data_IF_053718317948
#
_entry.id   IF_053718317948
#
_cell.length_a   1.000
_cell.length_b   1.000
_cell.length_c   1.000
_cell.angle_alpha   90.00
_cell.angle_beta   90.00
_cell.angle_gamma   90.00
#
_symmetry.space_group_name_H-M   'P 1'
#
loop_
_entity.id
_entity.type
_entity.pdbx_description
1 polymer ?
#
# COMPACT_ATOMS: atom_id res chain seq x y z
N UNK A 1 -26.90 -30.66 6.47
CA UNK A 1 -25.75 -32.05 7.14
C UNK A 1 -27.16 -32.92 7.46
N UNK A 2 -27.46 -32.99 8.09
CA UNK A 2 -28.44 -34.02 9.04
C UNK A 2 -29.27 -34.50 7.29
N UNK A 3 -29.98 -33.55 7.28
CA UNK A 3 -30.68 -33.68 5.28
C UNK A 3 -30.05 -35.01 4.38
N UNK A 4 -28.22 -34.04 4.12
CA UNK A 4 -27.77 -34.77 3.20
C UNK A 4 -27.71 -35.84 3.77
N UNK A 5 -27.19 -36.61 5.18
CA UNK A 5 -26.86 -37.67 5.60
C UNK A 5 -28.29 -38.68 5.77
N UNK A 6 -29.13 -38.01 5.64
CA UNK A 6 -30.40 -39.38 5.64
C UNK A 6 -31.12 -39.68 4.08
N UNK A 7 -30.31 -38.66 3.22
CA UNK A 7 -30.87 -39.39 1.67
C UNK A 7 -28.94 -39.90 1.05
N UNK A 8 -28.26 -39.09 1.30
CA UNK A 8 -26.92 -40.08 0.54
C UNK A 8 -26.28 -41.25 1.59
N UNK A 9 -26.56 -41.23 2.98
CA UNK A 9 -26.13 -42.03 4.18
C UNK A 9 -24.61 -41.78 3.93
N UNK A 10 -24.29 -40.67 3.46
CA UNK A 10 -22.58 -40.63 4.00
C UNK A 10 -22.41 -39.51 4.41
N UNK A 11 -21.16 -38.77 5.43
CA UNK A 11 -20.99 -37.86 6.19
C UNK A 11 -20.46 -36.89 4.91
N UNK A 12 -21.00 -35.46 5.72
CA UNK A 12 -20.69 -34.28 4.42
C UNK A 12 -19.70 -33.57 4.68
N UNK A 13 -18.51 -33.14 3.65
CA UNK A 13 -17.61 -31.98 3.55
C UNK A 13 -18.63 -30.89 3.40
N UNK A 14 -18.03 -29.78 4.09
CA UNK A 14 -18.25 -28.35 4.00
C UNK A 14 -17.23 -27.65 3.68
N UNK A 15 -17.56 -27.02 2.28
CA UNK A 15 -16.63 -25.70 2.10
C UNK A 15 -16.83 -24.24 2.16
N UNK A 16 -16.91 -23.60 3.07
CA UNK A 16 -17.11 -22.21 2.76
C UNK A 16 -15.84 -21.14 2.32
N UNK A 17 -16.19 -20.52 1.70
CA UNK A 17 -15.41 -19.59 0.96
C UNK A 17 -15.62 -18.27 1.59
N UNK A 18 -14.47 -17.41 1.61
CA UNK A 18 -14.53 -15.94 1.78
C UNK A 18 -15.12 -15.91 3.59
N UNK A 19 -15.01 -17.13 4.43
CA UNK A 19 -15.75 -17.21 5.66
C UNK A 19 -15.56 -15.27 6.65
N UNK A 20 -14.90 -14.91 6.32
CA UNK A 20 -14.15 -13.27 6.69
C UNK A 20 -14.98 -12.32 5.74
N UNK A 21 -15.31 -12.44 4.94
CA UNK A 21 -15.74 -11.09 4.18
C UNK A 21 -17.59 -10.31 4.94
N UNK A 22 -18.14 -11.35 5.40
CA UNK A 22 -19.01 -10.57 5.88
C UNK A 22 -18.44 -10.22 7.56
N UNK A 23 -17.24 -10.11 8.11
CA UNK A 23 -16.77 -10.26 9.05
C UNK A 23 -16.03 -8.44 8.90
N UNK A 24 -15.66 -8.41 8.14
CA UNK A 24 -15.19 -7.28 7.32
C UNK A 24 -16.31 -6.18 6.94
N UNK A 25 -17.03 -6.84 6.21
CA UNK A 25 -18.53 -6.21 6.25
C UNK A 25 -19.10 -5.71 7.20
N UNK A 26 -19.36 -6.47 8.22
CA UNK A 26 -19.69 -6.02 9.75
C UNK A 26 -18.81 -4.97 10.44
N UNK A 27 -17.22 -4.81 9.99
CA UNK A 27 -16.75 -4.13 10.94
C UNK A 27 -16.80 -2.50 9.88
N UNK A 28 -16.76 -2.52 8.75
CA UNK A 28 -16.88 -1.39 7.76
C UNK A 28 -18.54 -0.66 8.15
N UNK A 29 -19.29 -1.18 8.13
CA UNK A 29 -20.92 -0.91 8.09
C UNK A 29 -21.24 -0.76 10.07
N UNK A 30 -20.59 -0.54 10.97
CA UNK A 30 -20.87 -0.75 12.22
C UNK A 30 -21.24 -1.52 13.05
N UNK A 31 -21.54 -3.03 12.35
CA UNK A 31 -22.26 -4.21 12.75
C UNK A 31 -21.41 -5.64 12.95
N UNK A 32 -20.52 -5.37 13.40
CA UNK A 32 -19.90 -6.38 14.08
C UNK A 32 -20.50 -7.34 14.88
N UNK A 33 -19.97 -6.62 15.63
CA UNK A 33 -20.67 -7.44 16.76
C UNK A 33 -22.12 -8.48 16.72
N UNK A 34 -22.66 -8.06 15.80
CA UNK A 34 -23.81 -8.71 15.43
C UNK A 34 -23.19 -9.82 14.58
N UNK A 35 -22.18 -9.56 13.61
CA UNK A 35 -21.51 -10.61 12.50
C UNK A 35 -21.20 -11.48 13.54
N UNK A 36 -20.10 -11.16 14.29
CA UNK A 36 -19.31 -12.43 15.15
C UNK A 36 -20.24 -12.68 15.94
N UNK A 37 -20.93 -12.70 16.26
CA UNK A 37 -21.95 -13.52 17.54
C UNK A 37 -22.79 -14.63 15.91
N UNK A 38 -23.71 -14.39 15.04
CA UNK A 38 -24.02 -15.27 14.33
C UNK A 38 -23.49 -16.06 13.67
N UNK A 39 -21.72 -15.82 13.22
CA UNK A 39 -20.64 -16.70 12.61
C UNK A 39 -20.35 -17.55 13.61
N UNK A 40 -20.15 -16.94 15.07
CA UNK A 40 -19.46 -17.99 15.91
C UNK A 40 -20.68 -19.27 16.12
N UNK A 41 -21.36 -18.66 16.41
CA UNK A 41 -22.73 -19.81 16.72
C UNK A 41 -23.11 -20.75 15.66
N UNK A 42 -22.83 -20.35 14.29
CA UNK A 42 -23.41 -20.74 13.23
C UNK A 42 -22.24 -22.25 12.91
N UNK A 43 -20.85 -21.38 12.60
CA UNK A 43 -19.84 -22.33 12.54
C UNK A 43 -19.24 -23.00 13.87
N UNK A 44 -19.60 -22.71 15.16
CA UNK A 44 -19.68 -23.70 16.15
C UNK A 44 -20.39 -24.96 15.82
N UNK A 45 -22.03 -24.85 15.53
CA UNK A 45 -22.79 -25.64 14.91
C UNK A 45 -22.54 -26.50 13.94
N UNK A 46 -22.07 -25.83 12.84
CA UNK A 46 -21.63 -26.63 12.14
C UNK A 46 -20.25 -27.69 11.54
N UNK A 47 -19.68 -27.37 12.66
CA UNK A 47 -17.68 -27.56 12.20
C UNK A 47 -17.48 -27.96 13.23
N UNK A 48 -17.59 -28.18 14.80
CA UNK A 48 -17.44 -28.77 16.37
C UNK A 48 -18.19 -30.04 16.14
N UNK A 49 -19.38 -29.64 16.56
CA UNK A 49 -20.69 -30.43 17.21
C UNK A 49 -21.56 -31.62 15.97
N UNK A 50 -20.87 -31.13 15.22
CA UNK A 50 -21.96 -31.75 14.11
C UNK A 50 -21.12 -33.57 13.69
N UNK A 51 -22.02 -34.53 14.34
CA UNK A 51 -21.18 -35.81 14.29
C UNK A 51 -21.39 -36.25 12.71
N UNK A 52 -22.05 -35.25 11.46
CA UNK A 52 -22.67 -35.78 10.33
C UNK A 52 -21.72 -34.77 9.19
N UNK A 53 -20.44 -34.07 10.34
CA UNK A 53 -19.70 -33.71 9.26
C UNK A 53 -18.39 -34.92 9.36
N UNK A 54 -17.89 -34.74 7.92
CA UNK A 54 -16.67 -35.58 7.46
C UNK A 54 -15.20 -34.39 7.45
N UNK A 55 -15.61 -33.53 6.86
CA UNK A 55 -14.38 -32.27 6.91
C UNK A 55 -14.98 -31.18 6.91
N UNK A 56 -14.37 -30.05 7.15
CA UNK A 56 -14.93 -28.48 6.98
C UNK A 56 -13.28 -28.04 6.35
N UNK A 57 -13.28 -27.13 5.49
CA UNK A 57 -12.66 -26.21 4.90
C UNK A 57 -13.19 -25.18 4.78
N UNK A 58 -12.71 -24.05 5.22
CA UNK A 58 -12.56 -22.84 5.27
C UNK A 58 -11.50 -21.42 4.59
N UNK A 59 -11.67 -20.88 3.35
CA UNK A 59 -11.21 -20.01 2.80
C UNK A 59 -11.85 -18.66 2.99
N UNK A 60 -10.50 -18.17 3.10
CA UNK A 60 -10.95 -16.38 3.44
C UNK A 60 -9.33 -15.26 3.46
N UNK A 61 -9.45 -14.25 3.19
CA UNK A 61 -8.17 -13.39 3.11
C UNK A 61 -7.14 -13.38 4.41
N UNK A 62 -8.31 -13.07 5.93
CA UNK A 62 -7.74 -12.57 7.13
C UNK A 62 -7.95 -14.02 7.89
N UNK A 63 -6.93 -13.90 8.74
CA UNK A 63 -7.37 -14.88 9.78
C UNK A 63 -7.93 -13.95 11.17
N UNK A 64 -9.53 -14.45 11.35
CA UNK A 64 -9.82 -13.62 12.76
C UNK A 64 -9.29 -14.45 13.98
N UNK A 65 -9.04 -13.63 15.03
CA UNK A 65 -8.42 -14.34 16.22
C UNK A 65 -9.49 -15.38 17.24
N UNK A 66 -8.99 -15.72 17.86
CA UNK A 66 -9.83 -17.31 18.36
C UNK A 66 -10.57 -16.79 19.24
N UNK A 67 -10.39 -15.54 19.42
CA UNK A 67 -11.03 -14.86 20.52
C UNK A 67 -12.36 -14.15 20.19
N UNK A 68 -12.51 -13.75 19.15
CA UNK A 68 -13.72 -13.72 18.40
C UNK A 68 -14.57 -14.59 17.80
N UNK A 69 -14.47 -15.31 16.71
CA UNK A 69 -15.65 -16.42 15.67
C UNK A 69 -14.94 -18.09 16.47
N UNK A 70 -13.50 -18.15 16.61
CA UNK A 70 -13.49 -19.57 16.74
C UNK A 70 -12.92 -19.76 18.48
N UNK A 71 -13.62 -18.77 19.22
CA UNK A 71 -13.60 -19.07 21.02
C UNK A 71 -14.63 -20.58 21.26
N UNK A 72 -15.75 -20.51 20.07
CA UNK A 72 -16.12 -22.33 20.11
C UNK A 72 -15.30 -22.92 19.01
N UNK A 73 -14.48 -22.76 18.15
CA UNK A 73 -13.69 -23.83 17.38
C UNK A 73 -12.55 -24.00 17.57
N UNK A 74 -12.28 -24.57 18.88
CA UNK A 74 -10.77 -24.03 19.15
C UNK A 74 -9.34 -25.57 18.60
N UNK A 75 -10.05 -26.13 17.07
CA UNK A 75 -9.17 -27.40 16.72
C UNK A 75 -9.47 -27.15 15.14
N UNK A 76 -9.20 -25.89 14.22
CA UNK A 76 -8.99 -26.09 13.46
C UNK A 76 -7.38 -26.11 12.86
N UNK A 77 -6.60 -26.78 12.29
CA UNK A 77 -5.33 -26.95 11.61
C UNK A 77 -5.46 -25.47 10.35
N UNK A 78 -4.29 -24.91 10.61
CA UNK A 78 -3.97 -23.51 9.96
C UNK A 78 -3.04 -23.77 8.32
N UNK A 79 -3.48 -23.31 7.37
CA UNK A 79 -2.20 -23.48 6.36
C UNK A 79 -2.02 -21.82 5.69
N UNK A 80 -1.30 -20.82 6.04
CA UNK A 80 -1.42 -19.55 5.77
C UNK A 80 -0.25 -19.37 4.37
N UNK A 81 -0.11 -17.83 4.96
CA UNK A 81 0.70 -17.51 3.47
C UNK A 81 1.85 -17.42 4.53
N UNK A 82 1.85 -17.43 5.81
CA UNK A 82 3.40 -17.28 6.13
C UNK A 82 4.09 -18.71 7.23
N UNK A 83 2.96 -19.61 7.42
CA UNK A 83 3.33 -21.21 7.47
C UNK A 83 2.55 -21.89 6.79
N UNK A 84 2.83 -21.54 5.36
CA UNK A 84 2.36 -22.72 4.35
C UNK A 84 2.42 -24.16 4.62
N UNK A 85 1.18 -25.02 4.17
CA UNK A 85 1.49 -26.94 4.65
C UNK A 85 1.14 -26.87 3.05
N UNK A 86 0.73 -26.45 1.90
CA UNK A 86 0.59 -26.63 0.62
C UNK A 86 1.00 -25.40 -0.18
N UNK A 87 2.30 -25.09 0.07
CA UNK A 87 3.20 -23.86 -0.82
C UNK A 87 2.96 -23.90 -2.04
N UNK A 88 3.10 -25.27 -2.75
CA UNK A 88 3.16 -25.84 -4.23
C UNK A 88 1.88 -25.70 -4.75
N UNK A 89 0.68 -24.94 -4.35
CA UNK A 89 -0.62 -25.11 -4.78
C UNK A 89 -1.18 -23.92 -4.88
N UNK A 90 -0.62 -23.18 -4.68
CA UNK A 90 -0.96 -21.31 -5.23
C UNK A 90 0.29 -20.45 -6.02
N UNK A 91 -0.67 -19.52 -6.85
CA UNK A 91 -0.13 -18.83 -7.55
C UNK A 91 0.78 -19.50 -8.65
N UNK A 92 1.25 -18.90 -9.58
CA UNK A 92 2.06 -19.38 -10.61
C UNK A 92 3.96 -19.21 -9.99
N UNK A 93 4.74 -19.98 -10.35
CA UNK A 93 5.83 -19.85 -10.76
C UNK A 93 6.63 -19.55 -11.76
N UNK A 94 8.37 -19.01 -11.95
CA UNK A 94 8.66 -19.04 -12.42
C UNK A 94 8.32 -18.93 -13.79
N UNK A 95 9.05 -20.69 -14.06
CA UNK A 95 8.57 -21.81 -14.86
C UNK A 95 7.01 -21.33 -15.52
N UNK A 96 5.92 -21.62 -15.06
CA UNK A 96 4.71 -21.75 -15.19
C UNK A 96 4.77 -20.52 -15.54
N UNK A 97 4.72 -19.22 -15.43
CA UNK A 97 4.85 -18.22 -16.54
C UNK A 97 5.36 -18.07 -17.60
N UNK A 98 6.72 -18.75 -17.95
CA UNK A 98 7.29 -18.46 -18.79
C UNK A 98 6.49 -19.70 -19.97
N UNK A 99 6.42 -20.37 -19.10
CA UNK A 99 5.38 -21.42 -20.14
C UNK A 99 4.32 -20.82 -20.93
N UNK A 100 3.49 -20.66 -19.84
CA UNK A 100 2.34 -19.96 -20.62
C UNK A 100 2.60 -18.95 -21.23
N UNK A 101 3.82 -18.08 -21.07
CA UNK A 101 3.56 -16.60 -22.00
C UNK A 101 4.02 -17.16 -23.33
N UNK A 102 4.74 -18.06 -23.33
CA UNK A 102 5.23 -18.96 -24.26
C UNK A 102 4.09 -19.57 -25.36
N UNK A 103 3.39 -20.24 -24.85
CA UNK A 103 2.26 -20.83 -25.44
C UNK A 103 1.04 -19.54 -26.18
N UNK A 104 1.00 -18.65 -25.49
CA UNK A 104 0.44 -17.44 -26.57
C UNK A 104 1.25 -16.43 -27.17
N UNK A 105 2.35 -16.82 -27.54
CA UNK A 105 3.36 -15.91 -28.41
C UNK A 105 3.54 -14.59 -27.96
N UNK A 106 4.20 -14.50 -26.29
CA UNK A 106 4.30 -13.47 -25.34
C UNK A 106 5.52 -13.55 -24.38
N UNK A 107 6.38 -14.41 -24.82
CA UNK A 107 7.98 -14.90 -24.20
C UNK A 107 8.65 -13.58 -24.12
N UNK A 108 8.69 -12.87 -24.91
CA UNK A 108 9.62 -11.31 -25.00
C UNK A 108 8.54 -10.29 -23.76
N UNK A 109 7.31 -10.69 -23.17
CA UNK A 109 7.40 -9.65 -21.63
C UNK A 109 7.33 -10.21 -20.61
N UNK A 110 8.01 -11.32 -20.32
CA UNK A 110 8.60 -12.15 -19.24
C UNK A 110 9.43 -11.02 -18.17
N UNK A 111 9.74 -10.14 -18.81
CA UNK A 111 10.61 -9.33 -17.74
C UNK A 111 9.61 -8.35 -17.00
N UNK A 112 8.80 -7.88 -18.11
CA UNK A 112 7.89 -6.63 -18.03
C UNK A 112 6.78 -7.66 -16.55
N UNK A 113 6.59 -8.33 -17.29
CA UNK A 113 5.16 -9.44 -16.92
C UNK A 113 5.83 -9.78 -15.17
N UNK A 114 7.10 -9.77 -15.19
CA UNK A 114 8.21 -10.26 -13.73
C UNK A 114 7.57 -9.23 -13.19
N UNK A 115 8.65 -7.94 -13.52
CA UNK A 115 7.96 -6.95 -12.78
C UNK A 115 6.52 -6.47 -11.97
N UNK A 116 5.83 -6.84 -13.04
CA UNK A 116 3.67 -6.32 -12.56
C UNK A 116 3.89 -6.74 -11.71
N UNK A 117 3.52 -8.60 -12.30
CA UNK A 117 2.72 -8.98 -11.26
C UNK A 117 3.50 -10.71 -10.21
N UNK A 118 4.66 -10.46 -10.22
CA UNK A 118 5.76 -10.94 -9.41
C UNK A 118 5.88 -10.75 -8.06
N UNK A 119 5.84 -10.78 -7.21
CA UNK A 119 6.14 -10.26 -5.68
C UNK A 119 6.09 -11.07 -4.68
N UNK A 120 4.83 -12.08 -4.47
CA UNK A 120 4.74 -12.44 -3.24
C UNK A 120 5.42 -13.40 -2.70
N UNK A 121 6.13 -13.81 -1.81
CA UNK A 121 6.77 -14.84 -1.00
C UNK A 121 6.00 -15.76 -0.18
N UNK A 122 6.02 -17.02 -0.63
CA UNK A 122 4.86 -18.29 0.14
C UNK A 122 6.76 -19.23 0.06
N UNK A 123 6.26 -19.78 1.12
CA UNK A 123 7.89 -20.40 1.83
C UNK A 123 9.40 -20.09 1.17
N UNK A 124 9.83 -18.98 1.08
CA UNK A 124 10.75 -18.99 0.57
C UNK A 124 10.66 -18.83 -1.53
N UNK A 125 9.78 -19.16 -2.18
CA UNK A 125 9.17 -19.45 -3.09
C UNK A 125 8.43 -17.67 -3.12
N UNK A 126 9.02 -17.79 -4.99
CA UNK A 126 8.06 -16.32 -5.18
C UNK A 126 7.00 -16.62 -6.27
N UNK A 127 6.29 -16.03 -5.83
CA UNK A 127 4.85 -16.53 -6.90
C UNK A 127 3.83 -15.53 -7.46
N UNK A 128 3.61 -15.56 -8.63
CA UNK A 128 2.71 -14.70 -9.46
C UNK A 128 1.38 -14.96 -8.96
N UNK A 129 0.79 -13.50 -8.82
CA UNK A 129 -1.05 -13.97 -8.57
C UNK A 129 -1.77 -13.84 -9.71
N UNK A 130 -2.24 -15.23 -10.00
CA UNK A 130 -2.97 -16.12 -10.71
C UNK A 130 -3.56 -14.99 -11.90
N UNK A 131 -4.68 -14.32 -10.97
CA UNK A 131 -5.63 -13.39 -11.90
C UNK A 131 -4.95 -12.37 -12.41
N UNK A 132 -4.13 -12.18 -12.42
CA UNK A 132 -2.96 -10.49 -12.73
C UNK A 132 -2.21 -11.01 -13.85
N UNK A 133 -1.66 -12.04 -14.03
CA UNK A 133 -0.94 -12.92 -15.27
C UNK A 133 -2.09 -13.32 -16.37
N UNK A 134 -2.85 -14.07 -15.85
CA UNK A 134 -4.44 -14.56 -17.09
C UNK A 134 -5.14 -13.42 -17.47
N UNK A 135 -4.97 -11.84 -16.41
CA UNK A 135 -5.43 -11.52 -17.56
C UNK A 135 -4.62 -10.18 -18.49
N UNK A 136 -3.60 -10.23 -18.04
CA UNK A 136 -2.54 -9.91 -18.98
C UNK A 136 -2.42 -10.92 -20.83
N UNK A 137 -2.39 -11.70 -20.18
CA UNK A 137 -2.59 -12.86 -21.36
C UNK A 137 -3.85 -12.57 -22.11
N UNK A 138 -5.03 -12.50 -21.82
CA UNK A 138 -6.19 -12.30 -22.14
C UNK A 138 -6.23 -10.98 -23.20
N UNK A 139 -5.34 -9.61 -22.11
CA UNK A 139 -5.35 -8.27 -22.66
C UNK A 139 -4.63 -8.60 -24.26
N UNK A 140 -5.34 -8.01 -25.47
CA UNK A 140 -4.89 -7.91 -26.59
C UNK A 140 -4.18 -6.88 -26.97
N UNK A 141 -4.58 -6.06 -26.00
CA UNK A 141 -3.09 -4.95 -26.34
C UNK A 141 -1.93 -5.04 -25.53
N UNK A 142 -1.48 -6.16 -25.10
CA UNK A 142 -0.48 -6.72 -24.17
C UNK A 142 -0.67 -5.36 -23.13
N UNK A 143 -1.86 -5.53 -22.47
CA UNK A 143 -1.15 -3.96 -21.30
C UNK A 143 -0.73 -3.88 -20.12
N UNK A 144 0.04 -3.64 -19.62
CA UNK A 144 0.79 -3.63 -18.12
C UNK A 144 0.08 -3.05 -17.44
N UNK A 145 -1.15 -3.42 -16.54
CA UNK A 145 -1.81 -2.50 -15.60
C UNK A 145 -2.67 -3.18 -14.47
N UNK A 146 -3.28 -2.68 -13.83
CA UNK A 146 -3.61 -3.24 -12.87
C UNK A 146 -5.02 -3.87 -12.58
N UNK A 147 -4.70 -5.33 -12.60
CA UNK A 147 -5.63 -6.43 -12.93
C UNK A 147 -6.39 -6.83 -11.48
N UNK A 148 -6.01 -6.55 -10.38
CA UNK A 148 -5.86 -7.44 -8.88
C UNK A 148 -6.74 -5.71 -8.52
N UNK A 149 -7.77 -6.26 -8.36
CA UNK A 149 -9.02 -5.57 -7.75
C UNK A 149 -9.64 -6.37 -6.79
N UNK A 150 -9.62 -6.15 -5.13
CA UNK A 150 -10.07 -6.33 -3.89
C UNK A 150 -10.99 -5.95 -3.69
N UNK A 151 -12.42 -5.62 -3.70
CA UNK A 151 -13.04 -4.64 -3.47
C UNK A 151 -13.55 -4.57 -1.59
N UNK A 152 -13.41 -6.22 -1.43
CA UNK A 152 -14.16 -6.07 0.09
C UNK A 152 -12.77 -5.52 1.30
N UNK A 153 -11.01 -6.52 1.17
CA UNK A 153 -10.38 -5.85 1.99
C UNK A 153 -10.07 -4.51 1.67
N UNK A 154 -9.84 -3.69 0.44
CA UNK A 154 -9.59 -2.54 0.09
C UNK A 154 -10.26 -1.51 0.64
N UNK A 155 -11.63 -1.97 0.45
CA UNK A 155 -12.27 -0.43 1.53
C UNK A 155 -12.47 -0.74 3.18
N UNK A 156 -11.90 -1.48 3.52
CA UNK A 156 -11.28 -1.64 5.14
C UNK A 156 -9.66 -1.48 4.99
N UNK A 157 -8.95 -1.79 4.30
CA UNK A 157 -7.82 -0.77 4.54
C UNK A 157 -7.76 0.65 4.20
N UNK A 158 -8.18 1.14 3.16
CA UNK A 158 -8.19 2.40 3.15
C UNK A 158 -8.90 3.47 4.36
N UNK A 159 -10.04 2.60 4.71
CA UNK A 159 -10.74 3.31 6.13
C UNK A 159 -9.63 3.49 7.07
N UNK A 160 -9.06 2.10 7.36
CA UNK A 160 -7.66 2.02 8.08
C UNK A 160 -6.42 3.01 8.45
N UNK A 161 -6.21 3.03 7.42
CA UNK A 161 -5.13 3.70 6.37
C UNK A 161 -5.40 5.25 7.29
N UNK A 162 -6.25 5.30 6.52
CA UNK A 162 -6.65 7.04 6.65
C UNK A 162 -7.01 6.86 8.25
N UNK A 163 -7.82 6.77 8.72
CA UNK A 163 -7.87 6.82 10.15
C UNK A 163 -7.47 6.81 11.28
N UNK A 164 -6.16 6.09 10.41
CA UNK A 164 -4.93 5.77 12.00
C UNK A 164 -3.62 6.35 11.01
N UNK A 165 -3.61 7.59 9.80
CA UNK A 165 -2.73 7.98 9.09
C UNK A 165 -1.50 8.33 10.27
N UNK A 166 -1.52 9.18 11.41
CA UNK A 166 -0.44 9.81 12.13
C UNK A 166 -0.18 8.71 12.65
N UNK A 167 -0.58 7.39 12.82
CA UNK A 167 0.44 6.16 12.99
C UNK A 167 1.14 5.92 12.31
N UNK A 168 0.60 5.38 11.11
CA UNK A 168 0.84 4.51 10.04
C UNK A 168 1.83 5.15 8.89
N UNK A 169 1.93 6.67 9.01
CA UNK A 169 2.06 7.44 7.87
C UNK A 169 4.24 7.15 7.49
N UNK A 170 4.73 7.07 8.78
CA UNK A 170 6.39 7.03 8.48
C UNK A 170 6.72 5.83 8.14
N UNK A 171 5.93 4.27 8.54
CA UNK A 171 6.33 2.97 8.13
C UNK A 171 5.77 3.13 6.45
N UNK A 172 4.55 3.27 6.23
CA UNK A 172 3.68 3.50 4.94
C UNK A 172 5.08 4.03 4.09
N UNK A 173 5.22 5.53 4.60
CA UNK A 173 6.64 6.00 3.82
C UNK A 173 7.61 5.49 3.47
N UNK A 174 8.41 4.49 4.85
CA UNK A 174 9.15 3.98 4.47
C UNK A 174 9.49 2.97 3.24
N UNK A 175 8.00 1.96 3.52
CA UNK A 175 7.76 0.94 2.69
C UNK A 175 7.58 1.34 0.91
N UNK A 176 6.54 2.61 1.20
CA UNK A 176 6.68 3.18 -0.46
C UNK A 176 7.65 3.84 -1.19
N UNK A 177 9.21 3.93 -0.59
CA UNK A 177 10.38 4.53 -0.99
C UNK A 177 11.35 2.84 -0.81
N UNK A 178 11.07 1.94 -0.58
CA UNK A 178 11.52 0.40 -0.16
C UNK A 178 12.47 0.38 0.66
N UNK A 179 12.18 1.64 1.91
CA UNK A 179 13.13 1.24 2.90
C UNK A 179 12.83 0.44 4.20
N UNK A 180 13.59 0.27 5.18
CA UNK A 180 13.03 -0.68 5.91
C UNK A 180 12.24 -0.31 6.89
N UNK A 181 10.85 -1.10 6.87
CA UNK A 181 10.01 -1.13 8.01
C UNK A 181 9.80 -2.45 8.60
N UNK A 182 10.39 -2.48 9.93
CA UNK A 182 10.80 -3.55 10.60
C UNK A 182 9.07 -3.62 11.62
N UNK A 183 7.91 -4.45 11.29
CA UNK A 183 6.84 -4.98 12.04
C UNK A 183 6.89 -6.24 12.69
N UNK A 184 5.68 -6.10 13.68
CA UNK A 184 5.37 -7.26 14.57
C UNK A 184 4.14 -7.79 13.54
N UNK A 185 4.41 -8.94 13.08
CA UNK A 185 3.30 -9.45 12.82
C UNK A 185 2.48 -11.04 13.39
N UNK A 186 1.20 -10.49 13.47
CA UNK A 186 0.07 -11.55 13.86
C UNK A 186 -0.74 -11.90 12.55
N UNK A 187 -0.62 -13.58 12.66
CA UNK A 187 -1.66 -13.96 11.86
C UNK A 187 -2.84 -14.27 12.44
N UNK A 188 -3.09 -14.59 13.61
CA UNK A 188 -4.72 -13.82 14.07
C UNK A 188 -4.88 -12.46 14.56
N UNK A 189 -5.39 -11.95 13.57
CA UNK A 189 -5.88 -10.33 13.80
C UNK A 189 -7.08 -10.02 14.55
N UNK A 190 -7.08 -9.37 15.49
CA UNK A 190 -8.13 -9.26 16.14
C UNK A 190 -9.05 -7.58 15.70
N UNK A 191 -9.77 -8.00 14.82
CA UNK A 191 -10.30 -6.68 14.74
C UNK A 191 -10.71 -5.79 15.31
N UNK A 192 -11.06 -5.75 16.71
CA UNK A 192 -11.52 -4.82 17.53
C UNK A 192 -10.42 -4.09 18.06
N UNK A 193 -9.06 -4.42 17.62
CA UNK A 193 -7.75 -3.35 18.22
C UNK A 193 -7.13 -2.68 16.56
N UNK A 194 -8.12 -2.82 15.59
CA UNK A 194 -7.18 -2.35 14.58
C UNK A 194 -7.33 -1.20 14.27
N UNK A 195 -7.90 0.17 15.55
CA UNK A 195 -7.90 1.22 15.54
C UNK A 195 -6.84 1.24 16.68
N UNK A 196 -6.59 0.81 17.83
CA UNK A 196 -5.55 0.73 18.51
C UNK A 196 -4.46 0.66 18.30
N UNK A 197 -3.90 -0.40 17.56
CA UNK A 197 -2.87 -1.29 17.49
C UNK A 197 -2.49 -1.09 15.80
N UNK A 198 -1.14 -0.81 15.46
CA UNK A 198 -0.50 -0.01 14.32
C UNK A 198 -0.11 -1.48 13.39
N UNK A 199 0.22 -2.59 14.35
CA UNK A 199 0.75 -3.79 13.93
C UNK A 199 -0.51 -4.53 13.40
N UNK A 200 -1.72 -4.69 14.23
CA UNK A 200 -2.54 -4.99 13.50
C UNK A 200 -3.17 -4.81 12.08
N UNK A 201 -2.37 -3.51 11.67
CA UNK A 201 -2.57 -3.18 10.30
C UNK A 201 -1.85 -3.43 9.51
N UNK A 202 -0.53 -3.75 10.08
CA UNK A 202 0.14 -4.33 8.67
C UNK A 202 -0.08 -6.10 8.58
N UNK A 203 -0.55 -6.63 10.18
CA UNK A 203 -0.73 -7.95 9.97
C UNK A 203 -2.04 -7.97 8.13
N UNK A 204 -2.75 -7.23 8.53
CA UNK A 204 -3.89 -7.13 7.97
C UNK A 204 -3.89 -7.54 6.34
N UNK A 205 -2.63 -6.09 5.81
CA UNK A 205 -2.16 -5.60 4.46
C UNK A 205 -1.74 -7.13 4.10
N UNK A 206 -0.33 -7.71 4.82
CA UNK A 206 0.40 -8.85 4.27
C UNK A 206 -1.04 -9.53 3.99
N UNK A 207 -1.86 -10.40 4.96
CA UNK A 207 -3.09 -11.16 4.74
C UNK A 207 -3.73 -10.69 3.50
N UNK A 208 -4.09 -9.54 3.33
CA UNK A 208 -4.72 -9.17 2.47
C UNK A 208 -4.23 -8.90 0.98
N UNK A 209 -2.80 -9.45 0.91
CA UNK A 209 -1.66 -8.67 0.11
C UNK A 209 -1.36 -7.80 -1.03
N UNK A 210 -1.72 -6.37 -0.01
CA UNK A 210 -0.90 -5.11 -0.19
C UNK A 210 0.60 -5.55 0.39
N UNK A 211 1.19 -6.22 0.74
CA UNK A 211 2.18 -6.21 2.04
C UNK A 211 2.88 -7.52 1.64
N UNK A 212 4.26 -7.82 1.24
CA UNK A 212 4.62 -8.75 1.61
C UNK A 212 5.62 -9.12 2.77
N UNK A 213 6.38 -10.11 3.23
CA UNK A 213 7.85 -9.63 4.22
C UNK A 213 8.77 -10.20 3.08
N UNK A 214 9.80 -9.45 3.47
CA UNK A 214 10.98 -9.54 2.57
C UNK A 214 11.81 -10.59 2.27
N UNK A 215 12.25 -11.12 3.59
CA UNK A 215 12.66 -11.84 3.93
C UNK A 215 12.10 -12.99 4.81
N UNK A 216 11.53 -14.11 4.15
CA UNK A 216 10.87 -15.27 4.80
C UNK A 216 11.86 -16.07 5.71
N UNK A 217 12.62 -16.41 5.39
CA UNK A 217 13.89 -16.84 6.54
C UNK A 217 13.70 -17.02 7.97
N UNK A 218 13.32 -15.26 8.43
CA UNK A 218 13.13 -14.82 9.84
C UNK A 218 11.98 -15.48 10.68
N UNK A 219 10.64 -15.74 9.43
CA UNK A 219 9.58 -16.50 9.52
C UNK A 219 9.82 -18.14 10.35
N UNK A 220 9.22 -18.26 12.04
CA UNK A 220 10.05 -19.31 12.35
C UNK A 220 11.61 -19.24 13.03
N UNK A 221 11.61 -18.05 13.13
CA UNK A 221 12.91 -17.86 14.16
C UNK A 221 12.36 -16.85 15.31
N UNK A 222 12.34 -17.30 16.16
CA UNK A 222 11.55 -16.67 17.22
C UNK A 222 13.00 -16.65 18.28
N UNK A 223 13.59 -15.69 18.40
CA UNK A 223 14.81 -16.23 18.52
C UNK A 223 14.60 -15.56 20.36
N UNK A 224 13.45 -14.76 20.64
CA UNK A 224 13.17 -14.77 22.26
C UNK A 224 12.13 -15.54 22.89
N UNK A 225 11.53 -17.06 22.33
CA UNK A 225 10.44 -17.85 22.67
C UNK A 225 9.31 -17.12 22.92
N UNK A 226 9.05 -16.39 22.53
CA UNK A 226 7.96 -14.84 22.68
C UNK A 226 6.56 -15.18 21.75
N UNK A 227 6.91 -16.01 20.29
CA UNK A 227 5.65 -16.35 19.40
C UNK A 227 5.73 -14.82 18.67
N UNK A 228 6.17 -13.85 18.93
CA UNK A 228 6.36 -13.05 18.15
C UNK A 228 7.20 -12.77 16.58
N UNK A 229 6.58 -13.19 15.58
CA UNK A 229 7.29 -12.71 14.13
C UNK A 229 7.74 -11.11 13.75
N UNK A 230 8.80 -10.74 14.07
CA UNK A 230 9.36 -9.21 13.34
C UNK A 230 9.68 -9.52 11.96
N UNK A 231 8.73 -8.63 11.24
CA UNK A 231 8.99 -9.00 9.64
C UNK A 231 9.81 -7.61 9.08
N UNK A 232 10.88 -7.26 8.30
CA UNK A 232 10.86 -6.62 7.06
C UNK A 232 9.55 -6.52 5.89
N UNK A 233 8.72 -5.26 5.93
CA UNK A 233 8.12 -5.55 5.00
C UNK A 233 7.78 -4.75 3.37
N UNK A 234 7.54 -5.11 2.44
CA UNK A 234 7.98 -4.45 1.35
C UNK A 234 6.35 -4.88 0.62
N UNK A 235 6.63 -3.73 -0.34
CA UNK A 235 5.35 -3.62 -1.44
C UNK A 235 5.69 -4.88 -2.02
N UNK A 236 4.70 -6.08 -2.59
CA UNK A 236 5.23 -7.01 -3.54
C UNK A 236 5.87 -6.50 -5.13
N UNK A 237 4.98 -5.81 -5.75
CA UNK A 237 5.10 -5.54 -7.28
C UNK A 237 4.47 -4.04 -7.80
N UNK A 238 5.02 -3.64 -9.05
CA UNK A 238 4.33 -2.19 -9.43
C UNK A 238 3.01 -2.36 -9.47
N UNK A 239 2.11 -3.41 -9.81
CA UNK A 239 0.51 -3.02 -9.67
C UNK A 239 0.29 -2.75 -8.12
N UNK A 240 0.59 -3.34 -7.34
CA UNK A 240 0.37 -2.94 -5.48
C UNK A 240 1.05 -1.59 -5.19
N UNK A 241 1.67 -1.08 -6.19
CA UNK A 241 2.55 0.08 -5.92
C UNK A 241 1.21 1.33 -6.47
N UNK A 242 0.69 0.93 -7.93
CA UNK A 242 0.21 1.65 -8.29
C UNK A 242 -1.73 1.83 -7.79
N UNK A 243 -1.55 0.74 -6.77
CA UNK A 243 -3.14 0.57 -5.61
C UNK A 243 -2.74 1.58 -4.81
N UNK A 244 -1.44 1.63 -4.38
CA UNK A 244 -1.18 2.77 -3.12
C UNK A 244 -1.12 3.99 -3.70
N UNK A 245 -0.76 4.57 -4.66
CA UNK A 245 -0.80 5.71 -5.65
C UNK A 245 -2.31 6.33 -5.39
N UNK A 246 -3.03 5.39 -6.06
CA UNK A 246 -3.97 5.58 -6.63
C UNK A 246 -5.33 5.65 -4.96
N UNK A 247 -4.61 4.88 -4.05
CA UNK A 247 -4.94 5.40 -2.70
C UNK A 247 -5.18 6.87 -2.29
N UNK A 248 -3.99 6.80 -2.44
CA UNK A 248 -3.63 8.46 -1.63
C UNK A 248 -3.73 9.94 -2.58
N UNK A 249 -3.66 8.89 -3.58
CA UNK A 249 -4.49 10.46 -4.65
C UNK A 249 -6.22 10.48 -4.27
N UNK A 250 -6.80 9.35 -3.96
CA UNK A 250 -8.70 9.58 -3.49
C UNK A 250 -8.67 10.25 -2.53
N UNK A 251 -7.68 9.71 -1.55
CA UNK A 251 -7.83 10.44 -0.12
C UNK A 251 -7.36 12.34 -0.23
N UNK A 252 -6.42 12.49 -0.99
CA UNK A 252 -6.11 13.76 -0.92
C UNK A 252 -7.41 14.54 -1.81
N UNK A 253 -7.75 13.44 -2.65
CA UNK A 253 -8.98 14.68 -3.75
C UNK A 253 -10.43 14.75 -2.85
N UNK A 254 -10.36 14.06 -1.89
CA UNK A 254 -11.62 13.75 -0.57
C UNK A 254 -11.49 14.93 0.29
N UNK A 255 -9.93 15.06 0.84
CA UNK A 255 -9.94 16.17 1.97
C UNK A 255 -9.76 17.79 1.29
N UNK A 256 -9.18 18.06 0.08
CA UNK A 256 -9.06 18.96 -0.24
C UNK A 256 -10.05 19.33 -1.73
N UNK A 257 -10.81 18.37 -2.72
CA UNK A 257 -11.70 19.34 -3.59
C UNK A 257 -10.49 18.67 -4.59
N UNK A 258 -11.11 17.99 -6.11
CA UNK A 258 -11.14 17.61 -7.45
C UNK A 258 -10.10 19.10 -8.00
N UNK A 259 -10.96 20.54 -8.00
CA UNK A 259 -11.12 21.33 -8.94
C UNK A 259 -9.84 22.10 -8.58
N UNK A 260 -9.67 22.42 -6.82
CA UNK A 260 -8.91 23.20 -6.11
C UNK A 260 -7.48 22.38 -6.49
N UNK A 261 -7.25 21.23 -6.27
CA UNK A 261 -6.00 20.35 -6.73
C UNK A 261 -5.95 20.54 -8.37
N UNK A 262 -6.61 20.44 -9.19
CA UNK A 262 -6.26 20.30 -10.51
C UNK A 262 -6.24 21.88 -11.37
N UNK A 263 -6.53 23.18 -10.65
CA UNK A 263 -5.94 24.16 -10.71
C UNK A 263 -4.33 25.00 -10.01
N UNK A 264 -4.54 24.35 -8.95
CA UNK A 264 -3.24 24.39 -8.22
C UNK A 264 -1.79 23.67 -8.90
N UNK A 265 -2.08 22.38 -9.56
CA UNK A 265 -1.24 21.91 -10.33
C UNK A 265 -0.77 22.20 -11.80
N UNK A 266 -2.03 23.04 -12.13
CA UNK A 266 -1.97 23.84 -13.37
C UNK A 266 -1.35 24.83 -13.76
N UNK A 267 -1.42 25.74 -12.23
CA UNK A 267 -0.10 26.76 -11.51
C UNK A 267 0.98 26.92 -11.78
N UNK A 268 1.52 25.24 -11.25
CA UNK A 268 2.89 25.29 -11.21
C UNK A 268 3.20 24.85 -11.89
N UNK A 269 2.57 23.94 -13.39
CA UNK A 269 3.14 23.56 -14.35
C UNK A 269 3.48 24.78 -15.57
N UNK A 270 2.47 24.78 -15.55
CA UNK A 270 2.47 26.78 -16.56
C UNK A 270 3.42 27.85 -15.90
N UNK A 271 3.21 27.75 -14.72
CA UNK A 271 4.72 28.95 -14.33
C UNK A 271 4.34 29.74 -13.59
N UNK A 272 2.74 29.83 -13.63
CA UNK A 272 2.27 31.09 -12.10
C UNK A 272 2.69 30.15 -10.49
N UNK A 273 4.07 30.49 -10.50
CA UNK A 273 4.63 30.14 -9.24
C UNK A 273 3.98 31.23 -7.66
N UNK A 274 3.56 31.96 -8.50
CA UNK A 274 3.17 32.73 -6.97
C UNK A 274 1.10 32.50 -6.63
N UNK A 275 0.56 32.18 -7.51
CA UNK A 275 -0.30 31.71 -7.37
C UNK A 275 -0.36 30.28 -6.55
N UNK A 276 0.26 29.27 -7.57
CA UNK A 276 0.85 28.29 -6.85
C UNK A 276 1.12 28.20 -4.81
N UNK A 277 1.84 29.21 -4.78
CA UNK A 277 2.92 29.16 -3.54
C UNK A 277 0.79 29.57 -2.48
N UNK A 278 0.63 30.63 -3.24
CA UNK A 278 -0.58 31.09 -2.19
C UNK A 278 -1.64 30.05 -1.75
N UNK A 279 -1.83 29.55 -3.10
CA UNK A 279 -2.85 28.09 -3.08
C UNK A 279 -2.51 26.99 -1.74
N UNK A 280 -1.31 26.78 -2.32
CA UNK A 280 -0.45 25.58 -1.50
C UNK A 280 -0.02 26.11 0.30
N UNK A 281 -0.24 27.10 0.54
CA UNK A 281 0.10 27.96 1.89
C UNK A 281 -1.50 27.81 2.24
N UNK A 282 -2.86 28.09 1.37
CA UNK A 282 -3.68 28.04 1.79
C UNK A 282 -4.39 26.68 2.26
N UNK A 283 -4.12 25.90 1.34
CA UNK A 283 -4.50 24.28 1.78
C UNK A 283 -3.50 23.89 2.76
N UNK A 284 -2.49 23.80 3.22
CA UNK A 284 -1.68 23.25 4.31
C UNK A 284 -2.06 24.16 5.40
N UNK A 285 -2.89 25.30 5.61
CA UNK A 285 -3.46 25.78 6.56
C UNK A 285 -4.57 25.44 7.23
N UNK A 286 -5.43 25.17 5.97
CA UNK A 286 -6.68 24.49 5.98
C UNK A 286 -6.43 22.61 6.59
N UNK A 287 -6.19 21.93 5.70
CA UNK A 287 -5.97 20.58 5.71
C UNK A 287 -4.77 20.27 6.98
N UNK A 288 -3.57 20.56 6.71
CA UNK A 288 -2.68 19.75 8.01
C UNK A 288 -3.07 19.99 9.35
N UNK A 289 -2.89 18.61 10.26
CA UNK A 289 -3.23 18.68 11.70
C UNK A 289 -1.82 19.44 12.14
N UNK A 290 -2.06 20.89 13.48
CA UNK A 290 -0.95 21.37 14.16
C UNK A 290 -0.06 19.93 14.55
N UNK A 291 -0.41 18.88 15.11
CA UNK A 291 -0.03 17.88 15.62
C UNK A 291 0.98 17.11 14.81
N UNK A 292 0.87 17.03 13.81
CA UNK A 292 1.14 16.26 12.22
C UNK A 292 2.44 17.28 11.62
N UNK A 293 2.46 18.31 11.39
CA UNK A 293 3.75 19.29 11.60
C UNK A 293 4.75 19.21 12.51
N UNK A 294 4.61 19.53 13.54
CA UNK A 294 5.48 19.56 14.71
C UNK A 294 5.94 18.90 15.24
N UNK A 295 6.11 17.73 14.90
CA UNK A 295 6.88 16.72 15.33
C UNK A 295 8.47 16.23 14.58
N UNK A 296 9.12 15.95 15.09
CA UNK A 296 10.52 15.26 14.33
C UNK A 296 10.26 15.14 13.04
N UNK A 297 9.61 14.32 12.31
CA UNK A 297 8.93 13.78 11.20
C UNK A 297 7.98 14.33 10.53
N UNK A 298 7.89 15.56 10.38
CA UNK A 298 7.23 16.18 9.95
C UNK A 298 7.37 16.36 8.29
N UNK A 299 8.46 16.42 7.88
CA UNK A 299 8.75 16.50 6.63
C UNK A 299 8.17 15.31 5.47
N UNK A 300 8.15 14.22 6.66
CA UNK A 300 7.57 13.06 6.09
C UNK A 300 6.20 13.04 5.49
N UNK A 301 5.38 13.78 6.31
CA UNK A 301 4.10 13.87 6.07
C UNK A 301 4.09 14.85 5.06
N UNK A 302 5.01 15.86 4.93
CA UNK A 302 4.20 16.80 3.78
C UNK A 302 4.93 16.30 2.36
N UNK A 303 5.79 14.94 2.59
CA UNK A 303 6.53 14.83 1.31
C UNK A 303 5.18 13.02 0.72
N UNK A 304 4.41 13.10 1.74
CA UNK A 304 3.26 11.89 1.37
C UNK A 304 2.27 13.16 0.68
N UNK A 305 1.76 13.99 1.10
CA UNK A 305 1.21 15.06 1.04
C UNK A 305 1.68 15.60 -0.42
N UNK A 306 2.72 15.73 -0.69
CA UNK A 306 2.98 16.39 -2.39
C UNK A 306 3.12 14.70 -3.03
N UNK A 307 3.45 13.55 -2.74
CA UNK A 307 3.51 13.03 -3.71
C UNK A 307 1.71 12.61 -4.12
N UNK A 308 1.30 12.39 -3.27
CA UNK A 308 -0.13 12.10 -3.34
C UNK A 308 -0.96 13.43 -4.38
N UNK A 309 -0.56 14.76 -4.03
CA UNK A 309 -0.94 16.19 -4.80
C UNK A 309 -0.25 15.68 -6.81
N UNK A 310 0.93 15.30 -6.61
CA UNK A 310 1.72 15.01 -8.43
C UNK A 310 1.39 14.04 -8.70
N UNK A 311 0.82 12.69 -8.04
CA UNK A 311 0.27 11.44 -8.63
C UNK A 311 -0.40 11.98 -10.43
N UNK A 312 -1.15 13.07 -9.72
CA UNK A 312 -2.45 12.91 -10.59
C UNK A 312 -1.44 14.08 -11.77
N UNK A 313 -0.71 14.56 -11.84
CA UNK A 313 0.53 14.86 -12.86
C UNK A 313 0.64 13.86 -13.85
N UNK A 314 1.06 12.31 -13.44
CA UNK A 314 1.44 10.76 -14.05
C UNK A 314 1.24 11.40 -15.84
N UNK A 315 0.05 11.95 -15.95
CA UNK A 315 -0.39 11.12 -17.18
C UNK A 315 0.37 12.67 -18.13
N UNK A 316 0.74 13.81 -17.59
CA UNK A 316 1.81 14.54 -18.55
C UNK A 316 3.01 14.89 -17.98
N UNK A 317 3.66 13.85 -16.40
CA UNK A 317 4.92 13.72 -16.09
C UNK A 317 5.13 12.47 -16.06
N UNK A 318 6.39 12.35 -16.04
CA UNK A 318 7.47 10.99 -14.69
C UNK A 318 7.29 11.89 -13.50
N UNK A 319 6.79 11.01 -12.36
CA UNK A 319 6.72 11.74 -11.54
C UNK A 319 7.69 11.23 -10.40
N UNK A 320 9.31 11.60 -9.95
CA UNK A 320 10.44 11.11 -9.21
C UNK A 320 10.04 11.32 -7.98
N UNK A 321 10.00 11.21 -7.01
CA UNK A 321 9.83 10.89 -5.59
C UNK A 321 10.81 10.25 -5.01
N UNK A 322 11.82 10.18 -3.98
CA UNK A 322 12.53 9.12 -3.54
C UNK A 322 12.40 7.70 -3.96
N UNK A 323 12.40 7.40 -4.61
CA UNK A 323 12.90 6.16 -5.16
C UNK A 323 13.78 6.21 -6.64
N UNK A 324 15.30 5.09 -6.96
CA UNK A 324 16.10 5.27 -7.57
C UNK A 324 16.99 6.35 -8.68
N UNK A 325 17.90 6.77 -8.01
CA UNK A 325 18.89 6.91 -8.68
C UNK A 325 20.17 7.71 -7.38
N UNK A 326 21.29 7.35 -7.61
CA UNK A 326 22.05 8.11 -6.26
C UNK A 326 22.73 9.69 -7.49
N UNK A 327 23.40 10.09 -7.01
CA UNK A 327 24.48 10.92 -5.91
C UNK A 327 23.91 11.88 -5.44
N UNK A 328 22.42 12.06 -4.93
CA UNK A 328 21.79 12.78 -3.92
C UNK A 328 20.53 12.56 -4.21
N UNK A 329 19.21 13.04 -2.58
CA UNK A 329 18.16 12.65 -2.78
C UNK A 329 17.23 14.13 -3.43
N UNK A 330 16.96 14.61 -3.84
CA UNK A 330 15.66 15.51 -4.42
C UNK A 330 13.94 15.31 -3.56
N UNK A 331 13.50 15.50 -3.12
CA UNK A 331 11.90 15.25 -2.53
C UNK A 331 10.83 15.10 -3.51
N UNK A 332 10.91 15.82 -4.73
CA UNK A 332 10.31 15.61 -5.74
C UNK A 332 10.75 15.89 -6.93
N UNK A 333 10.88 15.32 -8.66
CA UNK A 333 11.23 15.98 -9.88
C UNK A 333 9.86 15.47 -10.77
N UNK A 334 9.59 16.56 -11.06
CA UNK A 334 8.57 16.20 -12.48
C UNK A 334 9.38 16.26 -13.87
N UNK A 335 9.72 15.44 -14.56
CA UNK A 335 10.18 15.34 -15.55
C UNK A 335 9.07 15.13 -16.73
N UNK A 336 8.45 16.50 -17.91
CA UNK A 336 7.64 16.52 -18.38
C UNK A 336 7.75 15.35 -19.50
N UNK A 337 6.81 14.95 -19.70
CA UNK A 337 6.51 13.93 -21.12
C UNK A 337 6.72 14.47 -22.21
N UNK A 338 6.60 15.79 -22.73
CA UNK A 338 6.73 16.45 -24.05
C UNK A 338 8.09 17.61 -22.82
N UNK A 339 8.79 17.40 -23.69
CA UNK A 339 10.10 18.09 -23.10
C UNK A 339 10.04 19.92 -23.22
N UNK A 340 8.83 20.02 -24.25
CA UNK A 340 8.91 21.63 -24.63
C UNK A 340 8.40 22.19 -23.21
N UNK A 341 7.51 21.64 -22.07
CA UNK A 341 7.00 22.10 -21.11
C UNK A 341 7.89 21.80 -20.00
N UNK A 342 7.66 22.39 -18.66
CA UNK A 342 8.31 23.27 -18.06
C UNK A 342 8.67 21.96 -16.77
N UNK A 343 10.14 21.30 -16.61
CA UNK A 343 10.76 20.12 -15.35
C UNK A 343 10.84 21.59 -14.30
N UNK A 344 10.40 20.71 -12.94
CA UNK A 344 10.10 20.75 -11.85
C UNK A 344 10.92 20.23 -10.61
N UNK A 345 11.67 20.64 -9.95
CA UNK A 345 12.29 20.37 -8.73
C UNK A 345 11.95 20.58 -8.10
N UNK A 346 11.49 20.00 -6.59
CA UNK A 346 11.25 20.63 -5.00
C UNK A 346 11.88 19.79 -3.92
N UNK A 347 12.60 20.69 -2.89
CA UNK A 347 13.22 20.17 -1.81
C UNK A 347 12.31 20.89 -1.04
N UNK A 348 12.10 20.25 0.31
CA UNK A 348 11.59 20.24 1.10
C UNK A 348 12.39 20.59 2.59
N UNK A 349 12.43 21.04 3.30
CA UNK A 349 13.13 21.56 4.85
C UNK A 349 12.37 22.13 5.95
N UNK A 350 12.81 21.58 6.95
CA UNK A 350 11.95 21.80 8.57
C UNK A 350 12.76 22.66 9.03
N UNK A 351 12.19 23.99 9.09
CA UNK A 351 12.68 25.06 10.23
C UNK A 351 13.27 24.28 11.76
N UNK A 352 14.45 24.02 11.96
CA UNK A 352 14.82 23.37 13.25
C UNK A 352 14.95 24.75 14.31
N UNK A 353 15.23 24.48 15.60
CA UNK A 353 15.09 25.25 16.56
C UNK A 353 16.60 26.42 16.32
N UNK A 354 15.95 27.85 16.33
CA UNK A 354 16.35 28.98 15.91
C UNK A 354 16.63 28.99 14.54
N UNK A 355 16.62 28.33 13.69
CA UNK A 355 15.83 29.06 12.12
C UNK A 355 15.02 28.89 11.62
N UNK A 356 14.53 30.31 11.03
CA UNK A 356 13.49 30.77 10.63
C UNK A 356 12.89 29.83 9.52
N UNK A 357 11.81 29.82 8.74
CA UNK A 357 11.51 29.53 7.49
C UNK A 357 11.91 29.38 6.13
N UNK A 358 11.85 31.03 6.26
CA UNK A 358 12.88 31.30 5.24
C UNK A 358 14.35 30.95 4.52
N UNK A 359 14.80 30.77 5.91
CA UNK A 359 16.75 30.03 6.09
C UNK A 359 16.69 28.84 5.15
N UNK A 360 15.17 27.86 6.04
CA UNK A 360 15.04 26.64 5.23
C UNK A 360 14.83 26.25 4.27
N UNK A 361 13.97 27.46 3.62
CA UNK A 361 13.70 27.37 1.73
C UNK A 361 14.78 27.42 1.02
N UNK A 362 15.95 28.37 1.76
CA UNK A 362 17.08 28.95 1.39
C UNK A 362 18.01 27.23 1.44
N UNK A 363 18.33 26.91 2.07
CA UNK A 363 19.06 25.65 2.18
C UNK A 363 18.38 24.28 1.24
N UNK A 364 17.05 24.37 1.28
CA UNK A 364 16.76 23.57 0.18
C UNK A 364 17.02 23.93 -1.18
N UNK A 365 16.85 25.19 -1.66
CA UNK A 365 17.45 25.80 -3.36
C UNK A 365 19.02 25.13 -3.02
N UNK A 366 19.59 25.51 -1.24
CA UNK A 366 21.17 25.67 -2.20
C UNK A 366 21.19 23.69 -2.29
N UNK A 367 20.56 22.96 -1.42
CA UNK A 367 20.82 21.33 -1.81
C UNK A 367 20.62 21.27 -3.43
N UNK A 368 19.05 21.77 -3.89
CA UNK A 368 18.88 21.70 -5.30
C UNK A 368 20.02 21.75 -6.24
N UNK A 369 20.89 23.32 -6.21
CA UNK A 369 21.85 23.37 -7.18
C UNK A 369 23.34 22.87 -6.79
N UNK A 370 23.66 22.35 -5.52
CA UNK A 370 24.72 21.43 -4.79
C UNK A 370 24.35 19.93 -5.27
N UNK A 371 23.70 19.75 -5.10
CA UNK A 371 23.00 17.71 -5.89
C UNK A 371 22.90 17.81 -6.95
N UNK A 372 22.82 19.11 -8.04
CA UNK A 372 22.41 19.11 -9.27
C UNK A 372 21.41 17.80 -9.73
N UNK A 373 20.22 18.38 -9.22
CA UNK A 373 18.79 17.59 -9.37
C UNK A 373 18.33 17.99 -10.58
N UNK A 374 18.76 18.95 -11.38
CA UNK A 374 18.51 19.22 -12.20
C UNK A 374 18.91 18.66 -13.68
N UNK A 375 20.42 17.91 -13.75
CA UNK A 375 20.66 17.19 -14.24
C UNK A 375 20.26 16.21 -15.25
N UNK A 376 18.87 15.83 -14.48
CA UNK A 376 17.92 14.77 -15.28
C UNK A 376 16.97 14.79 -15.84
N UNK A 377 16.40 16.29 -15.71
CA UNK A 377 16.00 17.04 -16.66
C UNK A 377 15.99 17.68 -17.55
N UNK A 378 17.40 17.90 -18.21
CA UNK A 378 18.26 18.52 -18.99
C UNK A 378 18.97 17.07 -19.79
N UNK A 379 19.32 15.98 -19.48
CA UNK A 379 19.41 14.82 -19.87
C UNK A 379 18.00 14.33 -20.97
N UNK A 380 16.92 14.77 -20.31
CA UNK A 380 15.63 14.78 -20.79
C UNK A 380 15.21 15.67 -22.00
N UNK A 381 16.36 16.38 -22.33
CA UNK A 381 16.11 17.80 -23.40
C UNK A 381 15.09 18.75 -22.59
N UNK A 382 14.96 18.78 -21.60
CA UNK A 382 14.05 20.01 -21.18
C UNK A 382 14.74 21.29 -20.85
N UNK A 383 14.09 22.48 -21.47
CA UNK A 383 14.52 23.67 -21.78
C UNK A 383 14.33 24.57 -20.87
N UNK A 384 13.46 24.64 -19.92
CA UNK A 384 12.71 25.68 -19.00
C UNK A 384 12.78 24.66 -17.36
N UNK A 385 13.43 25.05 -16.26
CA UNK A 385 13.63 24.27 -15.38
C UNK A 385 13.05 25.37 -14.32
N UNK A 386 12.05 24.81 -13.31
CA UNK A 386 11.46 25.50 -12.02
C UNK A 386 12.21 24.89 -10.34
N UNK A 387 12.93 25.85 -9.76
CA UNK A 387 13.28 25.31 -8.51
C UNK A 387 12.41 25.69 -7.93
N UNK A 388 12.54 24.99 -6.55
CA UNK A 388 11.45 25.20 -5.62
C UNK A 388 12.11 24.59 -4.28
N UNK A 389 12.84 25.48 -3.52
CA UNK A 389 12.88 25.10 -2.18
C UNK A 389 11.81 25.41 -1.16
N UNK A 390 11.25 24.77 -0.25
CA UNK A 390 9.98 25.00 0.46
C UNK A 390 10.85 24.73 2.34
N UNK A 391 10.42 25.88 2.34
CA UNK A 391 10.79 26.19 4.23
C UNK A 391 9.89 25.71 5.02
N UNK A 392 9.57 24.39 5.92
CA UNK A 392 8.20 24.40 6.85
C UNK A 392 8.48 24.99 8.63
N UNK A 393 7.57 24.99 9.24
CA UNK A 393 7.60 25.09 10.31
C UNK A 393 5.62 24.68 10.99
N UNK A 394 5.26 23.42 11.77
CA UNK A 394 3.98 23.38 11.97
C UNK A 394 3.16 23.63 10.10
N UNK A 395 2.15 24.51 10.67
CA UNK A 395 1.50 25.28 9.46
C UNK A 395 2.33 25.71 8.26
N UNK A 396 2.92 26.19 8.89
CA UNK A 396 3.72 27.95 7.59
C UNK A 396 4.44 27.16 6.96
N UNK A 397 4.72 27.73 6.11
CA UNK A 397 5.44 27.12 4.70
C UNK A 397 6.36 28.97 4.28
N UNK A 398 7.21 28.17 3.64
CA UNK A 398 7.51 29.87 2.89
C UNK A 398 8.70 29.09 1.69
N UNK A 399 8.42 29.65 0.60
CA UNK A 399 8.80 29.82 -0.85
C UNK A 399 9.97 30.32 -0.90
N UNK A 400 10.94 29.57 -1.24
CA UNK A 400 12.12 29.95 -2.44
C UNK A 400 12.47 29.56 -4.15
N UNK A 401 12.46 30.31 -4.73
CA UNK A 401 12.77 30.23 -5.90
C UNK A 401 14.11 30.33 -6.71
N UNK A 402 14.89 29.73 -7.66
CA UNK A 402 15.85 30.12 -8.93
C UNK A 402 14.95 29.88 -10.42
#
# INVERSE_FOLDING_TARGET
MVYFYRYFKQKTILLIDEYDQPIISGYVNGYYDKIIEFLRNMLSAALKTNEKLEKGVLTGVSRVAKESIFSGLNNPKVDSMLIPINDDKFGFNDEEVIEILKYYEKEDSYEAVKKWYNGYNLNRKQIYNPWSVLNYIEDKENRLIGYWVNTGSDDLIKILLKNNLQKVVNNLNKILKGEEAIKEINEAVNFNNLNTDEDSIWSLMIQSGYLKIANPEEIGRDPDGNGIIKAKLEIPNRELKGSYESMIETWITEIIGKTEIDEMLEELTEGNIEDFIENFKALILENMSMYDAAGKEAEKYYHVFCLGLFVKLKHKYIVKSELETGIGRSDVILIPKDNKKRGIVLEFKKARYKKTIEIAAKEAIKQIEEKKYDTILKEHGVEEIIKLGIGFKGKECHFEQI
#
